data_IF_173883116609
#
_entry.id   IF_173883116609
#
_cell.length_a   1.000
_cell.length_b   1.000
_cell.length_c   1.000
_cell.angle_alpha   90.00
_cell.angle_beta   90.00
_cell.angle_gamma   90.00
#
_symmetry.space_group_name_H-M   'P 1'
#
loop_
_entity.id
_entity.type
_entity.pdbx_description
1 polymer ?
#
# COMPACT_ATOMS: atom_id res chain seq x y z
N UNK A 1 -17.30 -16.78 9.74
CA UNK A 1 -16.10 -16.71 9.94
C UNK A 1 -15.61 -15.46 9.70
N UNK A 2 -15.10 -14.74 10.11
CA UNK A 2 -14.65 -13.15 9.49
C UNK A 2 -13.81 -12.50 10.16
N UNK A 3 -12.97 -13.04 10.71
CA UNK A 3 -12.10 -12.39 11.81
C UNK A 3 -10.72 -12.55 11.88
N UNK A 4 -9.59 -13.50 10.64
CA UNK A 4 -8.56 -14.07 10.74
C UNK A 4 -7.62 -13.06 9.52
N UNK A 5 -8.04 -12.38 8.89
CA UNK A 5 -7.12 -12.01 7.92
C UNK A 5 -7.35 -10.54 8.07
N UNK A 6 -7.81 -9.52 8.49
CA UNK A 6 -7.13 -8.15 8.40
C UNK A 6 -6.17 -8.04 9.49
N UNK A 7 -6.06 -9.11 10.70
CA UNK A 7 -4.80 -8.69 11.25
C UNK A 7 -3.35 -9.27 10.50
N UNK A 8 -4.07 -10.63 10.19
CA UNK A 8 -2.91 -11.39 9.24
C UNK A 8 -2.34 -10.38 8.21
N UNK A 9 -2.87 -10.04 7.33
CA UNK A 9 -2.50 -9.06 6.21
C UNK A 9 -1.87 -7.43 6.77
N UNK A 10 -1.95 -6.52 7.98
CA UNK A 10 -1.32 -5.66 8.02
C UNK A 10 -0.17 -6.13 9.25
N UNK A 11 -0.16 -7.36 9.75
CA UNK A 11 1.28 -7.42 10.65
C UNK A 11 1.96 -8.40 8.90
N UNK A 12 2.00 -8.88 8.41
CA UNK A 12 2.47 -8.91 7.23
C UNK A 12 3.25 -8.12 6.45
N UNK A 13 2.22 -6.93 6.06
CA UNK A 13 2.44 -6.11 5.03
C UNK A 13 3.79 -5.53 6.11
N UNK A 14 3.63 -4.85 7.50
CA UNK A 14 4.64 -4.10 7.95
C UNK A 14 6.60 -4.63 7.98
N UNK A 15 5.99 -5.90 7.82
CA UNK A 15 7.18 -6.94 7.15
C UNK A 15 8.25 -6.23 6.06
N UNK A 16 7.69 -5.69 5.40
CA UNK A 16 7.98 -5.38 4.45
C UNK A 16 8.08 -3.42 3.70
N UNK A 17 7.88 -2.80 5.14
CA UNK A 17 8.58 -1.20 4.95
C UNK A 17 9.86 -1.22 4.32
N UNK A 18 9.96 -0.50 3.49
CA UNK A 18 10.97 0.11 2.63
C UNK A 18 11.49 -0.47 1.60
N UNK A 19 10.70 -1.41 1.43
CA UNK A 19 10.52 -2.34 -0.16
C UNK A 19 9.91 -1.65 -1.11
N UNK A 20 9.96 -1.58 -2.64
CA UNK A 20 8.97 -1.50 -3.69
C UNK A 20 8.36 -2.45 -3.72
N UNK A 21 7.06 -1.65 -3.87
CA UNK A 21 5.60 -2.13 -3.57
C UNK A 21 4.73 -1.86 -5.25
N UNK A 22 4.30 -2.83 -5.60
CA UNK A 22 2.82 -1.85 -6.13
C UNK A 22 1.43 -2.74 -5.64
N UNK A 23 0.89 -1.30 -5.16
CA UNK A 23 -0.31 -1.51 -4.34
C UNK A 23 -1.73 -1.25 -5.66
N UNK A 24 -2.11 -2.52 -5.49
CA UNK A 24 -3.67 -2.46 -6.35
C UNK A 24 -4.68 -1.83 -5.78
N UNK A 25 -5.24 -1.23 -6.22
CA UNK A 25 -6.68 -0.60 -5.71
C UNK A 25 -7.85 -1.55 -6.31
N UNK A 26 -9.16 -1.79 -5.61
CA UNK A 26 -10.39 -2.07 -6.13
C UNK A 26 -10.69 -1.35 -7.46
N UNK A 27 -10.60 -0.62 -7.45
CA UNK A 27 -10.92 0.32 -8.92
C UNK A 27 -9.93 -0.02 -9.55
N UNK A 28 -8.56 -1.31 -9.97
CA UNK A 28 -8.10 -1.38 -11.08
C UNK A 28 -6.65 -0.34 -11.03
N UNK A 29 -6.69 0.91 -10.20
CA UNK A 29 -5.72 1.49 -10.03
C UNK A 29 -4.47 1.24 -9.40
N UNK A 30 -3.35 1.20 -10.07
CA UNK A 30 -1.82 0.63 -9.07
C UNK A 30 -1.17 2.28 -8.98
N UNK A 31 -0.76 1.72 -7.91
CA UNK A 31 0.52 2.93 -7.16
C UNK A 31 1.74 2.08 -6.99
N UNK A 32 2.47 2.36 -7.42
CA UNK A 32 3.91 1.91 -7.57
C UNK A 32 4.56 2.80 -6.71
N UNK A 33 5.44 2.29 -5.92
CA UNK A 33 6.50 3.15 -4.91
C UNK A 33 7.19 1.80 -3.55
N UNK A 34 7.71 2.65 -2.96
CA UNK A 34 8.38 2.29 -1.63
C UNK A 34 7.47 2.37 -0.55
N UNK A 35 7.22 1.07 0.02
CA UNK A 35 5.82 1.19 1.14
C UNK A 35 6.77 1.53 2.65
N UNK A 36 6.44 2.65 3.09
CA UNK A 36 7.26 3.81 4.47
C UNK A 36 6.83 3.09 5.30
N UNK A 37 5.15 3.30 5.75
CA UNK A 37 4.31 2.68 6.71
C UNK A 37 2.79 2.28 6.41
N UNK A 38 3.02 1.36 7.72
CA UNK A 38 1.75 0.38 7.27
C UNK A 38 1.18 0.97 8.71
N UNK A 39 -0.33 1.25 9.07
CA UNK A 39 -0.75 1.18 9.87
C UNK A 39 -2.57 0.10 9.65
N UNK A 40 -3.31 0.20 10.34
CA UNK A 40 -4.22 -1.04 10.86
C UNK A 40 -5.51 -0.64 9.39
N UNK A 41 -5.50 0.88 9.31
CA UNK A 41 -6.85 1.32 8.02
C UNK A 41 -5.68 1.94 7.02
N UNK A 42 -4.66 2.12 7.12
CA UNK A 42 -3.61 2.54 5.78
C UNK A 42 -2.50 2.23 5.70
N UNK A 43 -2.02 2.68 4.40
CA UNK A 43 -0.51 2.44 4.44
C UNK A 43 -0.15 3.54 3.69
N UNK A 44 0.95 3.63 3.63
CA UNK A 44 1.65 4.91 2.87
C UNK A 44 2.87 4.52 2.07
N UNK A 45 2.46 4.64 0.83
CA UNK A 45 3.90 4.36 -0.36
C UNK A 45 4.54 5.70 -0.50
N UNK A 46 5.43 5.72 -0.80
CA UNK A 46 6.19 6.58 -1.47
C UNK A 46 5.96 7.05 -2.78
N UNK A 47 5.55 7.15 -3.53
CA UNK A 47 5.54 7.28 -5.25
C UNK A 47 6.53 8.03 -5.87
N UNK A 48 7.25 7.51 -6.92
CA UNK A 48 8.55 8.35 -7.42
C UNK A 48 7.62 9.10 -8.85
N UNK A 49 6.38 8.95 -8.79
CA UNK A 49 5.53 9.94 -9.77
C UNK A 49 3.87 9.37 -9.95
N UNK A 50 3.18 10.02 -9.37
CA UNK A 50 1.89 10.18 -9.92
C UNK A 50 1.59 10.97 -10.62
N UNK A 51 0.59 10.20 -11.59
CA UNK A 51 0.34 11.22 -13.03
C UNK A 51 -0.32 12.64 -12.63
N UNK A 52 -0.36 13.37 -13.19
CA UNK A 52 -0.46 15.12 -13.00
C UNK A 52 -0.09 15.31 -12.01
N UNK A 53 1.10 14.93 -11.05
CA UNK A 53 1.76 15.64 -10.17
C UNK A 53 3.33 15.54 -10.27
N UNK A 54 4.31 17.32 -9.62
CA UNK A 54 5.17 17.01 -9.67
C UNK A 54 6.33 16.44 -8.81
N UNK A 55 7.06 15.45 -8.64
CA UNK A 55 7.98 14.97 -7.75
C UNK A 55 7.44 13.94 -6.54
N UNK A 56 8.03 13.42 -5.78
CA UNK A 56 8.19 12.43 -4.92
C UNK A 56 6.99 12.61 -3.55
N UNK A 57 6.23 12.11 -3.83
CA UNK A 57 4.97 12.21 -3.05
C UNK A 57 4.40 11.07 -1.96
N UNK A 58 4.47 11.23 -0.98
CA UNK A 58 3.70 10.63 0.00
C UNK A 58 2.39 10.01 -0.40
N UNK A 59 1.60 8.79 -0.36
CA UNK A 59 0.48 8.89 -1.14
C UNK A 59 -0.04 7.61 0.42
N UNK A 60 -1.41 8.46 0.45
CA UNK A 60 -1.89 7.48 2.14
C UNK A 60 -3.35 6.83 1.38
N UNK A 61 -2.71 5.70 1.33
CA UNK A 61 -3.91 4.63 0.66
C UNK A 61 -4.74 4.00 1.96
N UNK A 62 -6.28 3.87 1.59
CA UNK A 62 -6.83 3.11 2.61
C UNK A 62 -6.85 1.58 2.71
N UNK A 63 -6.73 0.81 3.43
CA UNK A 63 -6.35 -0.19 3.62
C UNK A 63 -7.69 -1.17 3.17
N UNK A 64 -8.58 -0.59 3.15
CA UNK A 64 -10.36 -1.06 2.42
C UNK A 64 -10.21 -1.38 1.54
N UNK A 65 -9.35 -0.33 0.36
CA UNK A 65 -9.41 0.03 -0.79
C UNK A 65 -8.43 -0.93 -1.63
N UNK A 66 -7.74 -1.92 -0.96
CA UNK A 66 -6.68 -2.57 -1.30
C UNK A 66 -7.02 -3.86 -2.04
N UNK A 67 -6.82 -4.27 -2.99
CA UNK A 67 -6.96 -5.67 -3.34
C UNK A 67 -5.62 -6.34 -2.92
N UNK A 68 -4.86 -6.42 -3.28
CA UNK A 68 -3.41 -7.24 -3.28
C UNK A 68 -2.50 -5.77 -3.04
N UNK A 69 -0.94 -6.78 -2.59
CA UNK A 69 -0.01 -6.08 -2.67
C UNK A 69 1.40 -6.51 -3.48
N UNK A 70 1.78 -5.99 -4.16
CA UNK A 70 3.36 -7.10 -5.16
C UNK A 70 4.28 -6.62 -3.93
N UNK A 71 5.18 -7.19 -3.97
CA UNK A 71 6.26 -7.06 -3.25
C UNK A 71 7.89 -7.40 -4.09
N UNK A 72 8.46 -6.93 -4.31
CA UNK A 72 9.99 -7.31 -4.94
C UNK A 72 10.96 -6.79 -4.15
#
# INVERSE_FOLDING_TARGET
MEGVDHVSFYLKLRTYQGRDVEVVLSNGEVIAGVLIKVGFSFVVGQALSIPGYSGTEDVLIRSRVIDYVRIF
#
